data_IF_977085815088
#
_entry.id   IF_977085815088
#
_cell.length_a   1.000
_cell.length_b   1.000
_cell.length_c   1.000
_cell.angle_alpha   90.00
_cell.angle_beta   90.00
_cell.angle_gamma   90.00
#
_symmetry.space_group_name_H-M   'P 1'
#
loop_
_entity.id
_entity.type
_entity.pdbx_description
1 polymer ?
#
# COMPACT_ATOMS: atom_id res chain seq x y z
N UNK A 1 -10.54 -9.11 8.03
CA UNK A 1 -11.18 -9.73 6.91
C UNK A 1 -12.21 -8.79 6.74
N UNK A 2 -12.49 -8.76 5.43
CA UNK A 2 -13.91 -7.35 5.30
C UNK A 2 -14.88 -8.11 5.73
N UNK A 3 -15.89 -7.06 6.22
CA UNK A 3 -17.09 -7.70 7.37
C UNK A 3 -17.94 -7.42 6.04
N UNK A 4 -19.01 -8.51 6.22
CA UNK A 4 -19.46 -9.35 4.87
C UNK A 4 -21.21 -9.53 5.87
N UNK A 5 -21.72 -9.06 5.13
CA UNK A 5 -23.20 -9.09 5.78
C UNK A 5 -23.92 -9.71 4.70
N UNK A 6 -24.56 -11.15 4.91
CA UNK A 6 -25.86 -11.42 3.95
C UNK A 6 -26.85 -12.00 4.91
N UNK A 7 -28.04 -11.53 3.72
CA UNK A 7 -29.24 -11.62 4.18
C UNK A 7 -30.05 -12.56 3.38
N UNK A 8 -30.55 -13.38 4.22
CA UNK A 8 -30.81 -15.14 3.64
C UNK A 8 -31.96 -15.31 3.61
N UNK A 9 -32.99 -16.13 3.09
CA UNK A 9 -33.94 -17.15 3.57
C UNK A 9 -33.70 -18.58 3.78
N UNK A 10 -34.42 -19.44 4.20
CA UNK A 10 -34.22 -20.64 4.19
C UNK A 10 -35.06 -21.31 2.88
N UNK A 11 -34.03 -22.46 2.58
CA UNK A 11 -34.42 -23.12 1.63
C UNK A 11 -34.17 -22.16 -0.28
N UNK A 12 -33.02 -21.37 -0.06
CA UNK A 12 -32.70 -20.87 -1.06
C UNK A 12 -31.75 -20.67 -1.81
N UNK A 13 -31.67 -21.47 -3.15
CA UNK A 13 -30.49 -21.60 -3.48
C UNK A 13 -29.48 -21.43 -3.53
N UNK A 14 -29.88 -19.78 -4.70
CA UNK A 14 -28.81 -18.61 -4.26
C UNK A 14 -28.50 -18.34 -3.74
N UNK A 15 -29.09 -18.53 -2.06
CA UNK A 15 -28.54 -17.99 -1.02
C UNK A 15 -27.10 -19.24 -0.91
N UNK A 16 -27.20 -20.13 -0.97
CA UNK A 16 -26.23 -21.17 -0.48
C UNK A 16 -24.96 -21.23 -1.55
N UNK A 17 -25.34 -20.75 -2.73
CA UNK A 17 -24.40 -20.79 -3.84
C UNK A 17 -23.73 -19.46 -3.45
N UNK A 18 -24.21 -18.34 -3.00
CA UNK A 18 -23.35 -16.78 -2.57
C UNK A 18 -22.57 -17.40 -1.63
N UNK A 19 -22.80 -18.15 -0.25
CA UNK A 19 -22.28 -18.61 0.84
C UNK A 19 -21.17 -19.36 0.57
N UNK A 20 -21.25 -20.30 -0.20
CA UNK A 20 -20.56 -21.13 -0.73
C UNK A 20 -19.27 -20.71 -1.64
N UNK A 21 -19.47 -19.70 -2.16
CA UNK A 21 -18.31 -18.63 -3.15
C UNK A 21 -17.22 -18.20 -1.86
N UNK A 22 -17.96 -17.60 -0.86
CA UNK A 22 -17.54 -17.07 0.57
C UNK A 22 -16.88 -18.09 1.09
N UNK A 23 -17.54 -18.81 1.55
CA UNK A 23 -16.52 -20.03 2.07
C UNK A 23 -15.72 -20.53 1.29
N UNK A 24 -15.49 -20.78 -0.07
CA UNK A 24 -14.89 -21.29 -0.50
C UNK A 24 -13.43 -19.74 -0.71
N UNK A 25 -13.54 -18.59 -0.59
CA UNK A 25 -12.84 -17.51 -0.30
C UNK A 25 -12.07 -17.37 1.31
N UNK A 26 -12.58 -18.41 1.61
CA UNK A 26 -12.09 -18.60 3.67
C UNK A 26 -12.80 -16.91 4.12
N UNK A 27 -13.79 -16.26 3.36
CA UNK A 27 -14.07 -15.09 4.20
C UNK A 27 -15.34 -15.23 5.03
N UNK A 28 -15.30 -14.65 5.98
CA UNK A 28 -16.79 -14.86 7.08
C UNK A 28 -17.60 -13.63 7.17
N UNK A 29 -18.89 -14.35 7.29
CA UNK A 29 -20.10 -13.38 7.04
C UNK A 29 -20.97 -13.27 7.89
N UNK A 30 -21.52 -12.20 8.63
CA UNK A 30 -23.18 -12.72 9.70
C UNK A 30 -24.05 -12.66 8.44
N UNK A 31 -24.40 -13.40 8.71
CA UNK A 31 -25.40 -13.99 8.08
C UNK A 31 -26.69 -13.50 9.11
N UNK A 32 -28.01 -12.70 7.95
CA UNK A 32 -29.02 -12.47 8.84
C UNK A 32 -30.60 -13.39 8.00
N UNK A 33 -31.22 -14.27 8.61
CA UNK A 33 -32.50 -14.94 8.02
C UNK A 33 -33.62 -14.29 8.19
N UNK A 34 -33.78 -13.76 7.07
CA UNK A 34 -35.08 -13.18 6.79
C UNK A 34 -36.25 -14.41 6.59
N UNK A 35 -36.39 -15.64 6.75
CA UNK A 35 -37.63 -16.43 6.33
C UNK A 35 -38.65 -15.70 7.31
N UNK A 36 -38.71 -15.57 8.17
CA UNK A 36 -39.54 -15.39 9.14
C UNK A 36 -40.24 -13.99 9.36
N UNK A 37 -39.40 -13.29 8.76
CA UNK A 37 -39.39 -11.33 8.13
C UNK A 37 -38.74 -10.80 9.72
N UNK A 38 -39.36 -9.30 10.08
CA UNK A 38 -38.85 -9.08 10.86
C UNK A 38 -38.16 -7.88 10.49
N UNK A 39 -37.85 -6.78 11.62
CA UNK A 39 -36.61 -5.59 11.35
C UNK A 39 -35.48 -5.59 10.74
N UNK A 40 -34.65 -6.82 10.36
CA UNK A 40 -33.86 -6.81 9.69
C UNK A 40 -34.15 -6.62 8.02
N UNK A 41 -35.32 -7.79 7.60
CA UNK A 41 -35.93 -7.02 6.52
C UNK A 41 -36.25 -5.39 5.87
N UNK A 42 -36.21 -4.57 7.33
CA UNK A 42 -36.41 -3.57 6.68
C UNK A 42 -35.33 -2.82 6.63
N UNK A 43 -34.75 -2.83 7.42
CA UNK A 43 -32.99 -2.36 7.32
C UNK A 43 -32.68 -3.28 5.99
N UNK A 44 -32.56 -4.08 5.54
CA UNK A 44 -32.22 -4.60 4.09
C UNK A 44 -32.51 -4.17 3.22
N UNK A 45 -34.01 -3.56 3.00
CA UNK A 45 -34.58 -2.76 2.23
C UNK A 45 -34.40 -1.37 1.93
N UNK A 46 -34.01 -0.99 2.87
CA UNK A 46 -33.28 0.38 2.86
C UNK A 46 -32.22 0.70 2.29
N UNK A 47 -31.48 -0.16 3.03
CA UNK A 47 -29.93 -0.47 2.14
C UNK A 47 -29.56 -1.04 1.24
N UNK A 48 -30.14 -1.97 0.39
CA UNK A 48 -30.65 -2.28 -0.78
C UNK A 48 -31.17 -1.73 -2.11
N UNK A 49 -31.31 -0.68 -1.47
CA UNK A 49 -32.22 0.23 -2.22
C UNK A 49 -33.76 0.22 -2.76
N UNK A 50 -34.42 -0.60 -1.92
CA UNK A 50 -35.61 -1.33 -2.11
C UNK A 50 -35.65 -2.61 -2.71
N UNK A 51 -34.35 -3.44 -3.07
CA UNK A 51 -34.46 -5.00 -3.70
C UNK A 51 -35.08 -5.50 -2.89
N UNK A 52 -35.73 -6.32 -3.09
CA UNK A 52 -36.60 -7.66 -1.91
C UNK A 52 -36.29 -8.93 -2.05
N UNK A 53 -35.73 -9.64 -3.35
CA UNK A 53 -34.93 -10.69 -3.38
C UNK A 53 -34.06 -11.31 -2.36
N UNK A 54 -33.70 -12.37 -2.11
CA UNK A 54 -32.13 -12.96 -2.00
C UNK A 54 -31.57 -13.88 -2.29
N UNK A 55 -30.08 -14.14 -2.19
CA UNK A 55 -29.60 -13.12 -1.13
C UNK A 55 -29.47 -11.46 -1.53
N UNK A 56 -29.26 -10.73 -0.42
CA UNK A 56 -28.58 -9.26 -0.73
C UNK A 56 -27.18 -9.14 0.36
N UNK A 57 -26.20 -9.07 -0.68
CA UNK A 57 -25.02 -8.95 0.34
C UNK A 57 -23.98 -8.01 0.13
N UNK A 58 -23.62 -7.61 1.38
CA UNK A 58 -23.14 -6.47 2.16
C UNK A 58 -21.32 -6.57 1.98
N UNK A 59 -20.38 -6.15 1.57
CA UNK A 59 -18.99 -6.12 2.22
C UNK A 59 -18.42 -4.81 2.16
N UNK A 60 -18.47 -4.66 3.90
CA UNK A 60 -18.03 -3.28 4.36
C UNK A 60 -18.55 -2.33 4.35
N UNK A 61 -20.29 -2.70 4.31
CA UNK A 61 -21.46 -1.56 4.39
C UNK A 61 -21.44 -1.28 2.42
N UNK A 62 -20.81 -1.76 1.31
CA UNK A 62 -21.34 -1.42 0.38
C UNK A 62 -22.30 -2.31 -0.15
N UNK A 63 -23.36 -2.12 -0.96
CA UNK A 63 -24.17 -2.87 -1.43
C UNK A 63 -23.68 -3.52 -2.90
N UNK A 64 -23.21 -5.25 -2.53
CA UNK A 64 -22.97 -5.89 -3.49
C UNK A 64 -24.22 -6.13 -4.54
N UNK A 65 -25.01 -6.79 -3.59
CA UNK A 65 -26.39 -7.50 -5.18
C UNK A 65 -26.74 -8.73 -4.09
N UNK A 66 -26.98 -9.52 -5.27
CA UNK A 66 -27.86 -10.96 -5.09
C UNK A 66 -26.18 -11.77 -5.73
N UNK A 67 -26.91 -13.09 -5.36
CA UNK A 67 -25.89 -14.43 -5.66
C UNK A 67 -25.11 -13.89 -7.18
N UNK A 68 -25.92 -13.21 -7.96
CA UNK A 68 -25.26 -13.44 -9.89
C UNK A 68 -24.52 -12.42 -9.46
N UNK A 69 -24.70 -10.69 -9.29
CA UNK A 69 -23.84 -10.05 -8.82
C UNK A 69 -22.42 -10.54 -8.24
N UNK A 70 -22.47 -11.51 -6.89
CA UNK A 70 -21.44 -12.00 -6.21
C UNK A 70 -20.20 -12.98 -7.33
N UNK A 71 -21.48 -13.86 -8.12
CA UNK A 71 -20.46 -14.33 -8.84
C UNK A 71 -20.37 -13.96 -10.20
N UNK A 72 -20.53 -12.37 -10.65
CA UNK A 72 -20.24 -11.81 -11.75
C UNK A 72 -18.75 -10.95 -11.28
N UNK A 73 -18.81 -10.50 -9.90
CA UNK A 73 -17.42 -9.78 -9.04
C UNK A 73 -16.42 -10.94 -9.36
N UNK A 74 -16.49 -12.27 -8.65
CA UNK A 74 -15.83 -13.34 -8.88
C UNK A 74 -15.31 -13.82 -10.24
N UNK A 75 -15.78 -13.88 -11.40
CA UNK A 75 -15.59 -14.00 -12.56
C UNK A 75 -15.04 -12.88 -13.32
N UNK A 76 -15.12 -11.68 -13.01
CA UNK A 76 -14.20 -10.11 -12.95
C UNK A 76 -13.13 -10.68 -12.32
N UNK A 77 -13.04 -11.50 -10.88
CA UNK A 77 -11.44 -11.21 -10.57
C UNK A 77 -11.41 -10.33 -9.38
N UNK A 78 -12.88 -9.21 -9.19
CA UNK A 78 -12.49 -8.26 -8.28
C UNK A 78 -13.09 -8.74 -7.07
N UNK A 79 -14.09 -9.90 -6.48
CA UNK A 79 -14.44 -10.54 -5.51
C UNK A 79 -13.01 -10.45 -4.21
N UNK A 80 -12.11 -11.23 -4.71
CA UNK A 80 -10.77 -11.14 -3.72
C UNK A 80 -10.37 -10.13 -3.41
N UNK A 81 -10.13 -9.09 -4.30
CA UNK A 81 -9.71 -7.62 -3.95
C UNK A 81 -11.05 -6.68 -3.24
N UNK A 82 -12.56 -6.81 -2.97
CA UNK A 82 -12.99 -6.40 -2.48
C UNK A 82 -13.09 -6.51 -0.70
N UNK A 83 -12.71 -8.33 -0.89
CA UNK A 83 -12.46 -9.38 0.20
C UNK A 83 -10.63 -8.73 1.03
N UNK A 84 -9.72 -7.90 0.21
CA UNK A 84 -8.63 -7.82 0.63
C UNK A 84 -8.50 -6.39 1.48
N UNK A 85 -7.87 -6.89 2.28
CA UNK A 85 -7.27 -5.34 2.95
C UNK A 85 -5.44 -5.01 2.87
N UNK A 86 -5.36 -3.83 3.10
CA UNK A 86 -3.65 -3.38 3.20
C UNK A 86 -3.36 -3.40 4.38
N UNK A 87 -2.31 -3.40 5.23
CA UNK A 87 -1.88 -3.21 6.08
C UNK A 87 -0.72 -1.83 6.04
N UNK A 88 -0.38 -0.98 6.42
CA UNK A 88 0.48 -0.15 6.89
C UNK A 88 1.18 -0.26 8.13
N UNK A 89 2.72 -0.62 7.90
CA UNK A 89 3.23 -0.27 9.45
C UNK A 89 3.74 1.15 9.46
N UNK A 90 3.84 2.07 10.15
CA UNK A 90 4.28 2.85 10.46
C UNK A 90 5.50 2.34 12.30
N UNK A 91 6.63 3.24 11.52
CA UNK A 91 7.61 2.39 12.56
C UNK A 91 8.71 3.75 12.94
N UNK A 92 9.58 3.67 13.72
CA UNK A 92 10.60 4.42 13.99
C UNK A 92 11.98 3.58 13.84
N UNK A 93 12.78 3.70 12.57
CA UNK A 93 13.92 2.60 12.41
C UNK A 93 15.20 3.25 13.62
N UNK A 94 15.81 2.22 14.33
CA UNK A 94 17.05 2.70 14.86
C UNK A 94 18.23 2.09 14.49
N UNK A 95 19.11 2.35 14.62
CA UNK A 95 20.25 1.82 14.15
C UNK A 95 20.94 0.17 14.35
N UNK A 96 20.13 -0.76 14.76
CA UNK A 96 20.39 -1.98 14.99
C UNK A 96 19.13 -2.87 13.97
N UNK A 97 19.96 -3.52 13.20
CA UNK A 97 19.53 -4.08 12.04
C UNK A 97 18.34 -5.50 12.55
N UNK A 98 18.48 -5.85 13.56
CA UNK A 98 18.44 -7.09 13.92
C UNK A 98 17.26 -6.46 15.02
N UNK A 99 16.93 -5.77 15.99
CA UNK A 99 16.13 -5.03 16.12
C UNK A 99 15.00 -4.40 15.15
N UNK A 100 15.10 -3.88 14.20
CA UNK A 100 14.67 -3.56 13.33
C UNK A 100 13.56 -4.77 12.86
N UNK A 101 14.78 -5.72 11.92
CA UNK A 101 13.58 -6.83 11.61
C UNK A 101 12.93 -7.66 12.69
N UNK A 102 13.34 -7.42 14.16
CA UNK A 102 11.85 -7.66 14.78
C UNK A 102 10.71 -7.12 15.14
N UNK A 103 10.66 -5.74 14.75
CA UNK A 103 9.62 -5.55 14.63
C UNK A 103 8.96 -5.49 13.21
N UNK A 104 9.79 -5.59 11.85
CA UNK A 104 9.10 -6.23 10.90
C UNK A 104 8.81 -7.25 11.03
N UNK A 105 9.03 -8.25 11.42
CA UNK A 105 8.57 -9.48 11.67
C UNK A 105 7.04 -10.06 12.50
N UNK A 106 7.00 -9.03 13.68
CA UNK A 106 6.07 -8.88 14.37
C UNK A 106 4.83 -8.15 13.67
N UNK A 107 5.00 -7.12 13.07
CA UNK A 107 4.36 -6.22 11.68
C UNK A 107 3.74 -7.33 10.99
N UNK A 108 4.19 -7.89 10.49
CA UNK A 108 4.34 -9.50 9.18
C UNK A 108 2.94 -9.85 10.30
N UNK A 109 3.36 -10.86 11.15
CA UNK A 109 2.49 -11.52 11.98
C UNK A 109 1.23 -11.16 12.56
N UNK A 110 0.77 -9.92 12.86
CA UNK A 110 -0.02 -9.11 12.82
C UNK A 110 -0.88 -8.92 12.11
N UNK A 111 0.01 -8.12 10.74
CA UNK A 111 -1.17 -8.05 9.31
C UNK A 111 -1.64 -9.32 9.16
N UNK A 112 -1.19 -10.58 9.12
CA UNK A 112 -1.91 -11.76 8.43
C UNK A 112 -2.80 -11.94 9.72
N UNK A 113 -2.57 -12.05 11.16
CA UNK A 113 -3.61 -12.26 11.99
C UNK A 113 -4.92 -11.26 11.80
N UNK A 114 -4.47 -10.66 11.10
CA UNK A 114 -6.04 -9.21 11.41
C UNK A 114 -6.46 -9.71 9.32
N UNK A 115 -5.78 -10.51 8.83
CA UNK A 115 -6.76 -10.75 7.69
C UNK A 115 -5.57 -9.81 6.56
N UNK A 116 -4.84 -9.14 6.62
CA UNK A 116 -4.21 -8.21 5.14
C UNK A 116 -3.31 -9.13 4.35
N UNK A 117 -3.66 -8.91 2.88
CA UNK A 117 -3.09 -9.70 1.93
C UNK A 117 -1.41 -8.99 1.56
N UNK A 118 -1.33 -7.77 2.14
CA UNK A 118 -0.24 -7.13 2.02
C UNK A 118 0.23 -6.02 2.90
N UNK A 119 1.63 -6.02 3.85
CA UNK A 119 1.33 -5.03 4.30
C UNK A 119 2.70 -4.09 3.52
N UNK A 120 2.62 -3.22 3.97
CA UNK A 120 3.69 -1.83 3.49
C UNK A 120 4.59 -1.69 4.36
N UNK A 121 5.57 -1.15 4.19
CA UNK A 121 6.59 -0.57 5.22
C UNK A 121 7.28 0.67 4.92
N UNK A 122 7.90 0.97 5.81
CA UNK A 122 8.45 2.50 5.42
C UNK A 122 9.88 2.27 4.33
N UNK A 123 10.53 3.57 4.38
CA UNK A 123 11.70 4.01 3.87
C UNK A 123 12.66 3.29 5.01
N UNK A 124 13.98 3.09 4.65
CA UNK A 124 15.14 2.52 5.14
C UNK A 124 14.23 1.52 6.74
N UNK A 125 13.63 1.22 6.36
CA UNK A 125 13.38 0.03 7.35
C UNK A 125 14.24 -0.72 7.99
N UNK A 126 15.18 -0.93 7.67
CA UNK A 126 16.43 -2.20 8.19
C UNK A 126 17.50 -1.27 8.80
N UNK A 127 17.46 -0.08 8.75
CA UNK A 127 18.94 1.02 9.29
C UNK A 127 18.36 2.16 9.17
N UNK A 128 18.49 2.68 9.81
CA UNK A 128 18.46 4.48 9.64
C UNK A 128 19.56 5.16 11.10
N UNK A 129 20.33 5.49 10.37
CA UNK A 129 21.74 6.26 10.86
C UNK A 129 22.18 7.17 9.98
N UNK A 130 22.87 8.51 11.06
CA UNK A 130 23.23 9.78 10.36
C UNK A 130 24.70 9.44 10.22
N UNK A 131 25.50 8.81 11.02
CA UNK A 131 26.74 8.61 11.37
C UNK A 131 27.23 7.79 10.39
N UNK A 132 27.29 7.82 9.08
CA UNK A 132 27.77 7.01 7.82
C UNK A 132 28.92 6.21 8.28
N UNK A 133 29.61 6.54 9.42
CA UNK A 133 30.83 5.22 9.00
C UNK A 133 30.31 3.95 10.39
N UNK A 134 29.63 4.70 11.26
CA UNK A 134 28.79 3.47 12.02
C UNK A 134 27.70 2.85 11.37
N UNK A 135 27.26 3.01 10.60
CA UNK A 135 26.10 2.72 9.67
C UNK A 135 26.30 1.23 8.72
N UNK A 136 27.95 2.22 8.00
CA UNK A 136 28.49 1.97 6.76
C UNK A 136 28.65 0.04 7.56
N UNK A 137 28.96 -0.64 8.60
CA UNK A 137 29.31 -1.77 8.67
C UNK A 137 28.42 -2.20 9.03
N UNK A 138 26.89 -1.82 9.01
CA UNK A 138 25.62 -2.31 8.70
C UNK A 138 24.93 -2.96 7.85
N UNK A 139 25.51 -1.93 6.81
CA UNK A 139 25.72 -2.28 4.94
C UNK A 139 26.27 -3.37 4.55
N UNK A 140 25.66 -4.22 3.94
CA UNK A 140 25.96 -5.27 3.78
C UNK A 140 25.27 -5.53 2.73
N UNK A 141 25.65 -6.30 1.34
CA UNK A 141 25.30 -6.84 0.03
C UNK A 141 23.79 -7.36 -0.25
N UNK A 142 23.10 -7.53 -0.77
CA UNK A 142 21.89 -7.84 -0.49
C UNK A 142 21.49 -9.65 -0.23
N UNK A 143 22.40 -10.29 -0.61
CA UNK A 143 21.96 -11.75 -0.46
C UNK A 143 22.88 -12.20 1.31
N UNK A 144 23.79 -11.01 2.02
CA UNK A 144 23.80 -11.38 2.93
C UNK A 144 22.77 -10.65 4.21
N UNK A 145 21.63 -9.19 3.89
CA UNK A 145 21.04 -8.87 4.76
C UNK A 145 19.99 -8.79 5.57
N UNK A 146 20.61 -9.19 6.82
CA UNK A 146 19.73 -9.97 7.83
C UNK A 146 18.35 -9.59 7.97
N UNK A 147 17.86 -8.06 7.91
CA UNK A 147 16.66 -7.60 7.39
C UNK A 147 15.59 -7.70 6.47
N UNK A 148 16.45 -8.41 5.42
CA UNK A 148 15.41 -8.95 3.98
C UNK A 148 15.72 -10.62 4.07
N UNK A 149 16.53 -11.16 4.48
CA UNK A 149 16.37 -12.47 5.19
C UNK A 149 14.83 -12.90 5.82
N UNK A 150 14.73 -11.93 7.10
CA UNK A 150 13.71 -12.01 8.01
C UNK A 150 12.81 -11.93 7.50
N UNK A 151 12.44 -10.63 7.02
CA UNK A 151 11.44 -10.19 6.11
C UNK A 151 10.76 -11.36 5.21
N UNK A 152 11.41 -11.98 4.47
CA UNK A 152 11.08 -12.86 3.33
C UNK A 152 10.82 -14.57 3.62
N UNK A 153 11.14 -14.87 5.12
CA UNK A 153 10.84 -15.93 5.94
C UNK A 153 9.72 -15.49 6.51
N UNK A 154 9.62 -14.64 7.40
CA UNK A 154 8.22 -14.35 7.64
C UNK A 154 7.05 -13.91 6.95
N UNK A 155 7.41 -13.74 5.57
CA UNK A 155 6.49 -13.51 4.44
C UNK A 155 5.94 -14.71 3.96
N UNK A 156 6.60 -16.21 3.75
CA UNK A 156 6.43 -16.92 3.24
C UNK A 156 5.76 -18.01 5.09
N UNK A 157 6.44 -17.76 6.23
CA UNK A 157 5.70 -18.21 7.19
C UNK A 157 4.00 -17.91 7.54
N UNK A 158 3.74 -16.57 7.59
CA UNK A 158 2.10 -16.06 7.26
C UNK A 158 1.64 -16.20 6.30
N UNK A 159 2.08 -16.45 4.87
CA UNK A 159 1.63 -16.49 3.67
C UNK A 159 0.72 -15.01 3.30
N UNK A 160 1.93 -13.92 3.59
CA UNK A 160 1.21 -12.49 3.38
C UNK A 160 2.15 -11.97 2.56
N UNK A 161 2.25 -11.07 1.55
CA UNK A 161 2.81 -10.27 0.46
C UNK A 161 3.15 -9.36 1.86
N UNK A 162 5.19 -8.26 1.23
CA UNK A 162 5.37 -7.04 2.15
C UNK A 162 5.78 -6.53 0.53
N UNK A 163 5.33 -5.19 0.52
CA UNK A 163 6.37 -3.89 0.01
C UNK A 163 7.19 -3.75 1.21
N UNK A 164 8.58 -4.35 0.98
CA UNK A 164 9.33 -4.12 2.18
C UNK A 164 10.22 -2.41 1.64
N UNK A 165 9.53 -1.13 2.26
CA UNK A 165 9.31 -0.29 2.01
C UNK A 165 11.13 0.41 1.12
N UNK A 166 12.32 -0.04 2.10
CA UNK A 166 13.45 -0.15 1.63
C UNK A 166 14.52 0.29 2.25
N UNK A 167 15.55 -0.44 2.13
CA UNK A 167 16.63 -1.34 2.82
C UNK A 167 18.07 -0.19 1.90
N UNK A 168 19.02 -0.10 3.14
CA UNK A 168 20.39 0.44 2.66
C UNK A 168 21.09 -0.78 2.44
N UNK A 169 21.52 -0.88 0.92
CA UNK A 169 22.43 -1.80 0.93
C UNK A 169 23.62 -1.41 0.26
N UNK A 170 24.75 -2.50 0.09
CA UNK A 170 26.24 -2.42 -0.88
C UNK A 170 25.63 -3.03 -2.30
N UNK A 171 25.64 -1.69 -3.12
CA UNK A 171 25.41 -1.96 -4.80
C UNK A 171 27.12 -2.57 -5.12
N UNK A 172 26.76 -3.26 -6.32
CA UNK A 172 27.50 -3.57 -7.28
C UNK A 172 29.43 -2.99 -7.57
N UNK A 173 28.62 -1.76 -7.85
CA UNK A 173 29.84 -0.19 -8.04
C UNK A 173 30.51 -0.02 -6.59
N UNK A 174 30.04 -0.43 -5.36
CA UNK A 174 30.51 0.02 -4.23
C UNK A 174 30.18 1.02 -3.71
N UNK A 175 29.50 1.91 -4.18
CA UNK A 175 27.98 2.48 -3.58
C UNK A 175 26.86 2.31 -2.93
N UNK A 176 26.17 2.68 -2.08
CA UNK A 176 25.32 1.99 -1.33
C UNK A 176 23.81 2.54 -2.33
N UNK A 177 22.94 1.68 -2.17
CA UNK A 177 21.95 1.99 -2.61
C UNK A 177 20.41 2.00 -1.52
N UNK A 178 19.65 2.63 -2.34
CA UNK A 178 18.40 2.43 -1.36
C UNK A 178 16.99 1.65 -2.17
N UNK A 179 16.99 0.34 -1.65
CA UNK A 179 16.76 -0.69 -2.79
C UNK A 179 15.52 -1.02 -1.79
N UNK A 180 13.64 -1.02 -2.43
CA UNK A 180 12.56 -1.35 -2.65
C UNK A 180 12.43 -2.74 -2.40
N UNK A 181 11.68 -3.56 -1.67
CA UNK A 181 11.28 -5.06 -2.30
C UNK A 181 9.71 -5.03 -2.41
N UNK A 182 9.26 -5.70 -3.14
CA UNK A 182 7.78 -6.89 -3.03
C UNK A 182 8.71 -7.52 -2.84
N UNK A 183 7.83 -8.51 -2.20
CA UNK A 183 7.90 -10.14 -1.41
C UNK A 183 6.50 -10.86 -1.70
N UNK A 184 6.32 -11.84 -2.07
CA UNK A 184 5.30 -12.96 -2.05
C UNK A 184 4.96 -13.29 -0.92
N UNK A 185 3.67 -14.02 -0.98
CA UNK A 185 3.77 -15.15 0.46
C UNK A 185 4.36 -15.94 0.33
N UNK A 186 5.09 -16.27 -0.72
CA UNK A 186 6.31 -17.88 -0.76
C UNK A 186 7.53 -17.24 -0.17
N UNK A 187 7.48 -16.02 -0.09
CA UNK A 187 9.17 -15.46 0.52
C UNK A 187 9.93 -15.15 -1.00
N UNK A 188 9.56 -15.08 -1.92
CA UNK A 188 10.29 -14.77 -3.31
C UNK A 188 10.26 -13.21 -3.48
N UNK A 189 11.50 -12.77 -3.74
CA UNK A 189 11.18 -11.41 -4.26
C UNK A 189 10.95 -11.35 -5.87
N UNK A 190 9.51 -10.70 -6.18
CA UNK A 190 8.94 -10.56 -7.13
C UNK A 190 9.47 -9.06 -7.89
N UNK A 191 9.72 -8.29 -7.31
CA UNK A 191 10.31 -6.82 -7.81
C UNK A 191 11.11 -6.05 -7.17
N UNK A 192 12.03 -5.18 -7.26
CA UNK A 192 13.06 -4.20 -6.85
C UNK A 192 13.12 -3.24 -7.49
N UNK A 193 13.22 -2.23 -6.23
CA UNK A 193 13.50 -0.89 -7.02
C UNK A 193 14.24 -0.02 -6.25
N UNK A 194 15.36 0.33 -7.03
CA UNK A 194 16.56 1.70 -6.65
C UNK A 194 15.55 2.94 -7.08
N UNK A 195 15.93 3.60 -5.72
CA UNK A 195 15.67 5.16 -5.53
C UNK A 195 15.92 5.77 -6.49
N UNK A 196 14.97 6.48 -7.48
CA UNK A 196 15.79 6.89 -8.78
C UNK A 196 16.21 8.73 -8.09
N UNK A 197 15.51 9.53 -7.59
CA UNK A 197 15.58 11.08 -7.01
C UNK A 197 16.28 10.78 -6.16
N UNK A 198 17.89 11.02 -6.14
CA UNK A 198 18.68 11.12 -4.16
C UNK A 198 18.16 12.42 -4.13
N UNK A 199 18.03 12.69 -2.54
CA UNK A 199 18.07 13.50 -1.89
C UNK A 199 19.03 14.34 -1.68
N UNK A 200 19.16 15.72 -2.80
CA UNK A 200 20.65 16.50 -2.44
C UNK A 200 19.42 18.24 -2.41
N UNK A 201 19.93 18.39 -1.48
CA UNK A 201 19.39 20.30 -0.42
C UNK A 201 20.26 20.68 -0.04
N UNK A 202 20.27 21.88 -0.42
CA UNK A 202 20.99 23.44 -0.22
C UNK A 202 20.44 23.74 0.58
N UNK A 203 20.35 23.92 1.99
CA UNK A 203 19.27 24.52 2.94
C UNK A 203 19.70 25.65 2.90
N UNK A 204 18.56 27.17 3.30
CA UNK A 204 19.04 28.37 3.40
C UNK A 204 20.03 28.31 5.20
N UNK A 205 19.55 27.86 5.64
CA UNK A 205 20.69 27.82 7.00
C UNK A 205 22.10 27.05 6.90
N UNK A 206 22.13 27.11 5.39
CA UNK A 206 23.63 26.62 5.46
C UNK A 206 24.04 25.32 5.48
N UNK A 207 22.92 24.02 5.57
CA UNK A 207 22.77 22.73 5.79
C UNK A 207 23.16 22.39 4.50
N UNK A 208 23.91 21.48 4.56
CA UNK A 208 23.87 20.48 2.83
C UNK A 208 23.41 19.15 3.07
N UNK A 209 22.67 18.76 2.50
CA UNK A 209 22.40 17.38 2.30
C UNK A 209 22.73 16.57 1.12
N UNK A 210 23.38 15.63 0.86
CA UNK A 210 23.79 15.07 -0.19
C UNK A 210 23.94 13.58 -0.08
N UNK A 211 22.40 12.93 -0.63
CA UNK A 211 22.53 11.42 -0.57
C UNK A 211 23.49 11.21 -1.61
N UNK A 212 23.35 11.61 -3.06
CA UNK A 212 24.35 11.30 -4.16
C UNK A 212 25.95 10.95 -3.71
N UNK A 213 26.72 11.53 -2.86
CA UNK A 213 27.68 11.25 -1.64
C UNK A 213 27.90 10.06 -1.74
N UNK A 214 26.71 9.08 -1.56
CA UNK A 214 26.67 8.08 -0.73
C UNK A 214 25.79 6.88 -1.44
N UNK A 215 24.86 7.43 -2.24
CA UNK A 215 23.89 6.54 -2.53
C UNK A 215 24.40 6.48 -4.14
N UNK A 216 23.86 5.43 -5.04
CA UNK A 216 23.64 5.54 -6.34
C UNK A 216 22.35 6.07 -6.52
N UNK A 217 21.87 6.53 -7.46
CA UNK A 217 20.09 6.36 -8.05
C UNK A 217 19.85 5.18 -8.70
N UNK A 218 18.96 4.68 -8.46
CA UNK A 218 18.62 4.00 -9.63
C UNK A 218 18.25 4.15 -11.30
N UNK A 219 17.58 3.17 -11.42
CA UNK A 219 17.69 3.31 -13.60
C UNK A 219 16.72 2.58 -14.49
N UNK A 220 15.59 2.40 -13.50
CA UNK A 220 14.32 1.80 -14.14
C UNK A 220 13.88 2.31 -12.69
N UNK A 221 11.98 2.57 -13.68
CA UNK A 221 10.38 2.65 -13.52
C UNK A 221 10.15 1.13 -13.19
N UNK A 222 9.43 1.23 -11.73
CA UNK A 222 8.83 -0.32 -11.90
C UNK A 222 7.27 -0.25 -11.60
N UNK A 223 6.38 -1.47 -12.06
CA UNK A 223 4.86 -1.47 -11.91
C UNK A 223 5.61 -3.35 -11.53
N UNK A 224 4.69 -4.00 -10.91
CA UNK A 224 4.98 -5.15 -10.37
C UNK A 224 3.30 -5.73 -10.34
N UNK A 225 2.58 -7.18 -10.33
CA UNK A 225 1.49 -6.98 -9.94
C UNK A 225 1.23 -8.05 -9.24
N UNK A 226 0.38 -7.60 -8.00
CA UNK A 226 -0.24 -8.24 -6.36
C UNK A 226 -1.35 -8.54 -5.95
N UNK A 227 -1.76 -9.27 -5.03
CA UNK A 227 -3.23 -9.28 -4.65
C UNK A 227 -4.24 -7.75 -5.15
N UNK A 228 -3.38 -6.90 -4.79
CA UNK A 228 -4.08 -5.82 -4.53
C UNK A 228 -4.15 -4.56 -5.71
N UNK A 229 -3.38 -5.42 -6.84
CA UNK A 229 -3.61 -4.94 -8.26
C UNK A 229 -1.65 -4.86 -8.41
N UNK A 230 -2.01 -3.90 -10.02
CA UNK A 230 -0.70 -3.35 -10.60
C UNK A 230 -0.04 -2.32 -9.68
N UNK A 231 0.57 -2.77 -8.71
CA UNK A 231 1.50 -1.51 -7.94
C UNK A 231 3.00 -0.76 -8.62
N UNK A 232 2.83 0.11 -8.92
CA UNK A 232 3.74 1.14 -9.33
C UNK A 232 4.66 1.44 -7.91
N UNK A 233 6.09 1.49 -8.21
CA UNK A 233 7.35 1.72 -7.22
C UNK A 233 7.56 2.93 -7.07
N UNK A 234 7.70 3.42 -6.05
CA UNK A 234 8.62 4.75 -5.84
C UNK A 234 9.16 4.91 -4.01
N UNK A 235 9.80 5.67 -4.02
CA UNK A 235 10.77 5.97 -2.61
C UNK A 235 10.81 7.26 -2.21
N UNK A 236 10.14 7.88 -1.02
CA UNK A 236 10.25 8.96 -0.41
C UNK A 236 10.43 10.12 -1.43
N UNK A 237 11.58 10.59 -1.92
CA UNK A 237 11.96 11.98 -2.68
C UNK A 237 11.39 12.03 -3.62
N UNK A 238 11.36 10.73 -4.34
CA UNK A 238 10.22 10.70 -5.63
C UNK A 238 9.19 11.02 -6.00
N UNK A 239 8.30 11.10 -5.35
CA UNK A 239 6.86 11.97 -5.05
C UNK A 239 6.94 13.21 -5.64
N UNK A 240 8.31 13.67 -5.15
CA UNK A 240 8.16 15.38 -5.60
C UNK A 240 8.75 15.47 -7.50
N UNK A 241 8.27 13.99 -8.29
CA UNK A 241 8.55 13.99 -9.64
C UNK A 241 7.15 13.50 -10.38
N UNK A 242 6.39 14.23 -10.96
CA UNK A 242 5.23 13.74 -10.93
C UNK A 242 5.32 12.79 -12.60
N UNK A 243 6.07 12.81 -13.14
CA UNK A 243 6.31 12.26 -14.20
C UNK A 243 6.48 10.73 -14.51
N UNK A 244 7.57 10.84 -13.07
CA UNK A 244 7.52 9.23 -12.65
C UNK A 244 6.23 8.40 -12.70
N UNK A 245 5.17 8.96 -11.96
CA UNK A 245 3.73 8.35 -11.68
C UNK A 245 3.27 8.24 -12.72
N UNK A 246 3.24 9.10 -13.56
CA UNK A 246 3.10 9.50 -15.32
C UNK A 246 3.29 7.91 -15.78
N UNK A 247 4.44 7.76 -16.06
CA UNK A 247 5.06 6.50 -16.29
C UNK A 247 4.35 5.25 -16.29
N UNK A 248 4.40 4.99 -14.57
CA UNK A 248 3.86 3.80 -13.97
C UNK A 248 2.51 3.68 -14.05
N UNK A 249 1.82 4.90 -14.12
CA UNK A 249 0.36 4.98 -14.62
C UNK A 249 -0.16 4.61 -15.93
N UNK A 250 1.15 4.96 -17.13
CA UNK A 250 0.99 4.89 -18.57
C UNK A 250 0.87 3.25 -18.83
N UNK A 251 2.17 2.73 -17.46
CA UNK A 251 2.47 1.45 -17.41
C UNK A 251 1.20 0.26 -16.94
N UNK A 252 -0.07 1.47 -16.98
CA UNK A 252 -1.06 -0.20 -16.17
C UNK A 252 -1.12 -0.04 -14.40
N UNK A 253 -0.44 0.67 -13.93
CA UNK A 253 -0.42 0.69 -12.30
C UNK A 253 -1.77 1.17 -12.37
N UNK A 254 -2.33 0.70 -10.55
CA UNK A 254 -3.81 0.84 -10.49
C UNK A 254 -3.47 1.91 -8.54
N UNK A 255 -2.23 0.88 -8.17
CA UNK A 255 -1.80 1.65 -7.24
C UNK A 255 -0.15 1.71 -7.02
N UNK A 256 -0.26 3.14 -6.33
CA UNK A 256 1.15 3.33 -5.66
C UNK A 256 1.89 3.22 -4.52
N UNK A 257 3.14 3.05 -4.52
CA UNK A 257 3.80 2.46 -2.82
C UNK A 257 4.81 4.00 -3.06
N UNK A 258 4.48 4.83 -1.97
CA UNK A 258 5.43 5.51 -1.60
C UNK A 258 5.93 5.63 -0.04
N UNK A 259 7.15 4.62 -0.08
CA UNK A 259 7.48 4.59 1.07
C UNK A 259 8.32 5.62 1.71
N UNK A 260 8.52 6.49 2.70
CA UNK A 260 9.26 7.26 3.07
C UNK A 260 9.89 7.93 4.53
N UNK A 261 11.02 8.55 4.76
CA UNK A 261 11.42 8.92 6.13
C UNK A 261 11.39 10.56 5.75
N UNK A 262 10.21 11.21 5.65
CA UNK A 262 9.93 12.65 5.59
C UNK A 262 10.05 13.52 6.89
N UNK A 263 11.43 14.31 6.50
CA UNK A 263 11.59 15.06 7.46
C UNK A 263 10.14 16.39 8.44
N UNK A 264 10.34 16.13 9.70
CA UNK A 264 8.51 16.91 9.90
C UNK A 264 8.45 18.38 9.44
N UNK A 265 9.57 19.29 9.15
CA UNK A 265 9.18 20.35 8.43
C UNK A 265 8.76 20.55 6.67
N UNK A 266 9.11 19.54 6.18
CA UNK A 266 9.18 19.05 5.02
C UNK A 266 7.80 18.75 4.84
N UNK A 267 7.43 17.43 5.91
CA UNK A 267 5.99 16.42 6.30
C UNK A 267 4.97 17.42 6.20
N UNK A 268 5.10 17.86 7.51
CA UNK A 268 4.11 19.28 7.90
C UNK A 268 3.57 20.30 6.93
N UNK A 269 4.22 20.53 5.34
CA UNK A 269 4.13 21.24 4.65
C UNK A 269 3.71 20.30 3.19
N UNK A 270 4.14 19.54 2.82
CA UNK A 270 4.19 19.17 1.49
C UNK A 270 3.63 17.36 1.56
N UNK A 271 3.50 16.33 2.33
CA UNK A 271 3.04 15.27 2.70
C UNK A 271 2.13 14.77 1.93
N UNK A 272 0.85 15.40 2.36
CA UNK A 272 -0.50 14.72 1.96
C UNK A 272 -0.90 15.70 1.05
N UNK A 273 -0.34 17.01 0.56
CA UNK A 273 -0.84 17.82 -0.80
C UNK A 273 0.28 16.85 -1.76
N UNK A 274 1.64 16.36 -1.61
CA UNK A 274 1.74 16.02 -2.98
C UNK A 274 1.33 14.29 -2.95
N UNK A 275 0.93 13.72 -2.28
CA UNK A 275 0.44 12.07 -2.22
C UNK A 275 -0.88 12.63 -2.86
N UNK A 276 -1.87 13.20 -2.46
CA UNK A 276 -3.18 13.28 -2.54
C UNK A 276 -3.07 13.91 -4.13
N UNK A 277 -2.14 15.11 -4.23
CA UNK A 277 -1.87 15.13 -6.00
C UNK A 277 -1.76 14.10 -6.95
N UNK A 278 -0.54 13.03 -6.49
CA UNK A 278 -0.16 11.63 -7.29
C UNK A 278 -1.10 10.65 -7.53
N UNK A 279 -2.34 10.57 -6.05
CA UNK A 279 -3.50 9.59 -6.45
C UNK A 279 -4.73 10.56 -7.20
N UNK A 280 -4.53 11.50 -6.84
CA UNK A 280 -5.37 12.47 -8.19
C UNK A 280 -5.26 12.57 -9.76
N UNK A 281 -4.19 12.89 -10.20
CA UNK A 281 -3.58 13.46 -11.58
C UNK A 281 -3.56 11.90 -12.25
N UNK A 282 -3.02 10.66 -11.16
CA UNK A 282 -2.68 9.69 -11.70
C UNK A 282 -4.02 8.52 -11.32
N UNK A 283 -5.25 9.20 -10.77
CA UNK A 283 -6.08 8.10 -11.05
C UNK A 283 -5.99 7.03 -10.28
N UNK A 284 -5.44 6.69 -9.22
CA UNK A 284 -4.84 5.43 -8.06
C UNK A 284 -5.20 5.30 -6.93
N UNK A 285 -5.51 4.57 -6.12
CA UNK A 285 -4.92 4.48 -4.91
C UNK A 285 -3.27 5.00 -4.79
N UNK A 286 -3.12 5.48 -3.60
CA UNK A 286 -1.37 6.07 -3.05
C UNK A 286 -1.62 4.90 -1.78
N UNK A 287 -0.61 4.15 -1.09
CA UNK A 287 -0.20 4.05 -0.05
C UNK A 287 1.17 3.95 0.30
N UNK A 288 1.45 4.93 1.41
CA UNK A 288 2.56 5.60 1.51
C UNK A 288 2.88 5.27 3.66
N UNK A 289 3.48 4.12 3.68
CA UNK A 289 3.99 3.56 4.54
C UNK A 289 5.15 4.84 5.22
N UNK A 290 5.53 5.25 6.47
CA UNK A 290 6.02 6.07 6.98
C UNK A 290 6.83 6.02 8.47
N UNK A 291 8.31 6.54 8.44
CA UNK A 291 8.56 6.72 9.49
C UNK A 291 7.83 7.47 10.41
N UNK A 292 8.36 7.85 11.73
CA UNK A 292 7.96 8.32 12.27
C UNK A 292 8.68 8.94 13.69
N UNK A 293 8.33 9.85 14.54
CA UNK A 293 9.28 9.89 16.02
C UNK A 293 10.24 11.00 15.75
N UNK A 294 11.34 10.04 16.45
CA UNK A 294 12.36 10.48 16.91
C UNK A 294 13.49 9.70 16.78
N UNK A 295 14.20 9.39 16.43
CA UNK A 295 15.19 8.07 15.56
C UNK A 295 16.59 8.05 16.66
N UNK A 296 16.77 7.04 16.82
CA UNK A 296 18.41 6.73 17.59
C UNK A 296 19.06 7.74 17.64
N UNK A 297 19.60 8.15 15.89
CA UNK A 297 20.50 9.10 15.52
C UNK A 297 19.96 10.76 15.37
N UNK A 298 19.28 10.95 16.30
CA UNK A 298 18.56 12.43 16.81
C UNK A 298 17.67 12.76 15.28
N UNK A 299 17.08 12.35 14.25
CA UNK A 299 16.61 12.49 13.34
C UNK A 299 15.03 12.34 13.73
N UNK A 300 14.22 13.40 13.46
CA UNK A 300 13.07 13.68 13.41
C UNK A 300 12.10 13.12 12.23
N UNK A 301 11.30 12.39 12.30
CA UNK A 301 10.14 12.22 10.61
C UNK A 301 8.81 12.44 11.47
N UNK A 302 8.18 12.76 10.04
CA UNK A 302 6.96 13.70 10.28
C UNK A 302 5.97 12.32 10.97
N UNK A 303 5.85 11.06 10.66
CA UNK A 303 4.56 10.12 10.56
C UNK A 303 3.97 10.08 9.70
N UNK A 304 2.72 10.35 9.62
CA UNK A 304 1.37 10.25 8.87
C UNK A 304 1.55 9.06 7.94
N UNK A 305 1.41 7.95 8.21
CA UNK A 305 1.71 6.96 6.96
C UNK A 305 0.20 6.83 6.55
N UNK A 306 -0.04 7.08 5.17
CA UNK A 306 -1.37 7.95 4.18
C UNK A 306 -1.38 6.78 3.51
N UNK A 307 -3.35 6.12 3.77
CA UNK A 307 -3.59 5.93 2.24
C UNK A 307 -4.78 6.64 2.00
N UNK A 308 -4.57 6.95 0.63
CA UNK A 308 -5.61 7.72 -0.60
C UNK A 308 -6.53 7.03 -1.79
N UNK A 309 -7.59 7.21 -1.75
CA UNK A 309 -8.50 6.80 -2.91
C UNK A 309 -8.20 7.71 -4.13
N UNK A 310 -8.47 6.82 -5.41
CA UNK A 310 -8.22 7.30 -7.25
C UNK A 310 -8.42 9.21 -7.08
N UNK A 311 -9.55 9.23 -5.69
CA UNK A 311 -10.32 10.40 -6.07
C UNK A 311 -9.78 12.08 -4.74
N UNK A 312 -8.91 11.07 -4.23
CA UNK A 312 -7.84 11.94 -2.99
C UNK A 312 -8.62 12.24 -2.23
N UNK A 313 -9.57 11.42 -1.91
CA UNK A 313 -9.87 11.16 -0.01
C UNK A 313 -9.21 10.36 0.71
N UNK A 314 -8.68 10.82 1.99
CA UNK A 314 -7.75 9.65 2.45
C UNK A 314 -8.76 9.20 3.36
N UNK A 315 -7.84 7.66 2.76
CA UNK A 315 -8.71 6.50 3.48
C UNK A 315 -8.65 6.11 5.24
N UNK A 316 -7.09 6.37 5.49
CA UNK A 316 -6.30 6.50 6.67
C UNK A 316 -5.07 7.42 6.54
N UNK A 317 -5.04 8.14 7.92
CA UNK A 317 -3.75 8.59 8.51
C UNK A 317 -4.07 8.14 9.45
N UNK A 318 -2.16 8.23 9.76
CA UNK A 318 -1.89 7.11 11.14
C UNK A 318 -1.38 8.27 12.25
N UNK A 319 -1.24 9.35 11.71
CA UNK A 319 -0.75 10.43 12.71
C UNK A 319 0.71 10.33 13.06
N UNK A 320 1.36 11.04 14.32
CA UNK A 320 2.30 10.34 14.49
C UNK A 320 2.59 9.10 15.54
N UNK A 321 1.94 8.48 15.67
CA UNK A 321 1.99 7.64 16.61
C UNK A 321 2.40 6.67 15.67
N UNK A 322 3.58 5.37 16.11
CA UNK A 322 4.34 4.08 15.76
C UNK A 322 2.66 2.98 15.72
N UNK A 323 2.82 2.17 15.21
CA UNK A 323 1.72 1.03 15.03
C UNK A 323 1.62 0.37 13.74
N UNK A 324 0.45 0.02 13.35
CA UNK A 324 -0.10 -1.10 12.17
C UNK A 324 -1.36 -0.25 11.59
N UNK A 325 -1.48 -0.07 10.46
CA UNK A 325 -2.69 0.94 10.60
C UNK A 325 -3.92 -0.54 8.99
N UNK A 326 -4.73 -0.28 8.76
CA UNK A 326 -5.48 -1.19 8.03
C UNK A 326 -6.47 -0.07 6.90
N UNK A 327 -6.25 -0.75 5.86
CA UNK A 327 -7.04 0.23 4.95
C UNK A 327 -7.65 -1.05 3.94
N UNK A 328 -8.96 -0.80 3.14
CA UNK A 328 -9.67 -1.35 2.31
C UNK A 328 -9.15 -0.80 0.98
N UNK A 329 -8.92 -1.88 -0.10
CA UNK A 329 -8.46 -1.40 -1.37
C UNK A 329 -9.29 -1.74 -2.03
N UNK A 330 -10.17 -0.81 -2.88
CA UNK A 330 -11.37 -1.34 -3.79
C UNK A 330 -11.08 -0.75 -5.44
N UNK A 331 -10.55 -2.34 -6.57
CA UNK A 331 -9.78 -1.63 -7.39
C UNK A 331 -11.04 -1.32 -8.43
N UNK A 332 -12.38 -1.93 -8.16
CA UNK A 332 -13.24 -1.12 -8.75
C UNK A 332 -13.58 0.43 -8.62
N UNK A 333 -13.42 1.25 -7.57
CA UNK A 333 -13.02 2.71 -7.77
C UNK A 333 -11.56 3.30 -8.59
N UNK A 334 -11.11 2.79 -8.66
CA UNK A 334 -9.96 3.17 -10.15
C UNK A 334 -11.05 3.65 -11.35
N UNK A 335 -11.26 2.23 -11.46
CA UNK A 335 -12.37 1.98 -13.00
C UNK A 335 -13.32 3.10 -12.85
N UNK A 336 -13.96 2.88 -12.09
CA UNK A 336 -15.26 4.32 -11.86
C UNK A 336 -14.24 5.85 -11.34
N UNK A 337 -13.62 6.00 -11.11
CA UNK A 337 -13.13 7.24 -11.10
C UNK A 337 -12.81 7.67 -12.37
N UNK A 338 -11.78 6.94 -12.95
CA UNK A 338 -11.28 7.06 -14.46
C UNK A 338 -12.18 7.09 -15.46
N UNK A 339 -13.82 6.22 -15.47
CA UNK A 339 -14.41 6.78 -16.60
C UNK A 339 -15.21 8.29 -15.97
N UNK A 340 -15.39 8.36 -14.97
CA UNK A 340 -15.50 9.66 -14.51
C UNK A 340 -14.59 11.04 -15.02
N UNK A 341 -13.66 10.86 -14.97
CA UNK A 341 -12.27 11.71 -15.10
C UNK A 341 -11.45 10.84 -15.70
N UNK A 342 -11.39 10.82 -17.43
CA UNK A 342 -10.67 9.94 -18.42
C UNK A 342 -9.62 10.99 -18.72
N UNK A 343 -8.88 11.73 -17.97
CA UNK A 343 -7.82 12.39 -17.43
C UNK A 343 -6.38 11.54 -18.35
N UNK A 344 -6.34 10.17 -17.97
CA UNK A 344 -5.39 9.23 -18.77
C UNK A 344 -5.52 9.18 -19.54
N UNK A 345 -6.71 8.68 -19.92
CA UNK A 345 -7.22 8.53 -21.44
C UNK A 345 -6.99 9.60 -22.64
N UNK A 346 -6.57 11.12 -21.67
CA UNK A 346 -6.77 11.84 -22.87
C UNK A 346 -5.57 12.83 -22.67
N UNK A 347 -4.49 11.86 -22.42
CA UNK A 347 -2.82 12.69 -22.06
C UNK A 347 -2.16 12.72 -23.28
N UNK A 348 -1.57 13.13 -23.85
CA UNK A 348 -1.01 14.26 -25.12
C UNK A 348 0.55 14.10 -24.53
N UNK A 349 1.32 13.53 -25.75
CA UNK A 349 2.88 14.08 -25.41
C UNK A 349 3.12 15.40 -25.73
N UNK A 350 3.83 15.99 -24.57
CA UNK A 350 3.93 17.36 -24.38
C UNK A 350 5.11 17.76 -25.34
N UNK A 351 4.78 18.90 -25.82
CA UNK A 351 5.61 19.54 -27.02
C UNK A 351 6.76 20.18 -26.47
N UNK A 352 8.18 20.45 -26.93
CA UNK A 352 9.00 21.32 -26.71
C UNK A 352 8.39 22.63 -26.12
N UNK A 353 9.20 22.99 -25.27
CA UNK A 353 8.82 24.47 -24.49
C UNK A 353 8.58 25.82 -25.78
N UNK A 354 8.24 26.41 -25.95
CA UNK A 354 8.55 27.69 -26.96
C UNK A 354 8.73 28.82 -25.57
N UNK A 355 10.15 29.49 -25.75
CA UNK A 355 10.42 30.75 -25.04
C UNK A 355 9.59 31.79 -26.13
N UNK A 356 8.90 32.82 -25.14
CA UNK A 356 8.35 34.11 -26.79
C UNK A 356 9.11 35.13 -26.15
#
# INVERSE_FOLDING_TARGET
>A
MAKIEIYTKAFCGYCHRAKTLLDSKGADYEEFDLTMGGPKRQEMLQRANGRTTVPQIFIDGAHIGGSDDLMALEREGRLDALLTRAAILQMTSGIDPLANARTLVAAIASAAGEGAAMLFTPEMSGLLDRDRKRGAASIVAEADDPVLAAVREAAAHYGVWVQLGSLALRGDDGRFVNRGFVIDADGAIRASYDKLHLFDVDLPTGERWRESDAYAPGDRAVVVDTPLGALGLSICYDIRFPDLYRALTDAGATLLAVPAAFTRPTGAAHWHTLLRARAIEAGVHVIAAAQTGTHADRRTTYGHSLAIDPWGEVLLDMGEAAGLGFVEIDPARVTDIRSRVPAIAHRRAIPPVTRA
#
